data_IF_937105174910
#
_entry.id   IF_937105174910
#
_cell.length_a   1.000
_cell.length_b   1.000
_cell.length_c   1.000
_cell.angle_alpha   90.00
_cell.angle_beta   90.00
_cell.angle_gamma   90.00
#
_symmetry.space_group_name_H-M   'P 1'
#
loop_
_entity.id
_entity.type
_entity.pdbx_description
1 polymer ?
#
# COMPACT_ATOMS: atom_id res chain seq x y z
N UNK A 1 19.19 -9.37 -1.37
CA UNK A 1 17.95 -9.91 -2.08
C UNK A 1 17.62 -8.09 -2.12
N UNK A 2 17.87 -7.47 -3.67
CA UNK A 2 17.80 -6.08 -3.31
C UNK A 2 16.01 -6.31 -3.33
N UNK A 3 15.54 -5.18 -2.41
CA UNK A 3 13.74 -5.15 -2.56
C UNK A 3 13.19 -3.92 -3.10
N UNK A 4 12.48 -3.56 -3.78
CA UNK A 4 11.68 -2.45 -3.69
C UNK A 4 10.31 -2.10 -3.42
N UNK A 5 9.83 -1.43 -2.55
CA UNK A 5 8.72 -0.59 -2.40
C UNK A 5 8.11 0.22 -2.96
N UNK A 6 7.54 -0.45 -3.76
CA UNK A 6 6.63 1.17 -5.32
C UNK A 6 5.15 0.73 -4.59
N UNK A 7 4.82 2.00 -4.71
CA UNK A 7 3.46 2.82 -4.16
C UNK A 7 3.01 3.87 -4.48
N UNK A 8 1.86 4.17 -4.70
CA UNK A 8 1.21 5.35 -4.37
C UNK A 8 -0.02 5.64 -3.65
N UNK A 9 0.06 6.93 -3.22
CA UNK A 9 -0.42 7.68 -2.18
C UNK A 9 -1.66 8.99 -2.29
N UNK A 10 -2.34 9.31 -1.35
CA UNK A 10 -3.05 10.79 -2.29
C UNK A 10 -2.93 11.27 -0.94
N UNK A 11 -2.79 11.18 0.46
CA UNK A 11 -2.63 11.59 1.44
C UNK A 11 -1.11 11.19 2.44
N UNK A 12 -0.62 10.36 2.01
CA UNK A 12 0.64 10.03 2.70
C UNK A 12 0.72 8.87 3.47
N UNK A 13 -0.13 8.01 4.04
CA UNK A 13 -0.69 7.44 4.76
C UNK A 13 0.12 6.08 3.84
N UNK A 14 0.13 5.38 2.60
CA UNK A 14 0.77 4.69 1.95
C UNK A 14 2.44 4.22 2.23
N UNK A 15 3.17 5.98 2.26
CA UNK A 15 4.58 6.53 2.53
C UNK A 15 4.97 6.12 3.86
N UNK A 16 3.94 6.30 4.76
CA UNK A 16 4.13 5.84 6.15
C UNK A 16 4.26 4.95 6.36
N UNK A 17 3.17 3.95 5.91
CA UNK A 17 3.50 2.28 5.76
C UNK A 17 4.65 1.81 5.28
N UNK A 18 5.05 2.24 4.04
CA UNK A 18 5.97 1.65 2.93
C UNK A 18 7.58 1.90 4.11
N UNK A 19 7.24 3.54 5.08
CA UNK A 19 8.53 3.66 5.85
C UNK A 19 8.25 2.64 7.11
N UNK A 20 7.62 2.13 7.36
CA UNK A 20 7.12 1.51 8.51
C UNK A 20 7.82 -0.20 8.43
N UNK A 21 7.48 -0.74 6.76
CA UNK A 21 7.65 -1.39 6.30
C UNK A 21 9.45 -1.82 6.27
N UNK A 22 9.70 -0.77 5.14
CA UNK A 22 10.93 -0.40 5.46
C UNK A 22 12.23 -0.42 6.26
N UNK A 23 11.78 0.10 8.12
CA UNK A 23 12.17 -0.37 9.14
C UNK A 23 12.22 -1.84 9.96
N UNK A 24 11.56 -2.57 9.10
CA UNK A 24 11.24 -3.72 9.55
C UNK A 24 12.11 -5.17 8.80
N UNK A 25 11.81 -4.49 7.63
CA UNK A 25 12.60 -5.52 6.59
C UNK A 25 14.02 -5.65 7.33
N UNK A 26 14.83 -6.84 6.84
CA UNK A 26 16.31 -7.35 7.25
C UNK A 26 16.75 -6.67 6.27
N UNK A 27 16.57 -6.21 5.19
CA UNK A 27 17.51 -5.36 4.45
C UNK A 27 16.62 -4.05 4.58
N UNK A 28 17.84 -2.96 3.47
CA UNK A 28 16.86 -1.86 3.63
C UNK A 28 16.21 -1.57 2.10
N UNK A 29 14.77 -1.59 1.73
CA UNK A 29 14.25 -1.66 0.33
C UNK A 29 14.77 -0.13 -0.02
N UNK A 30 14.70 -0.15 -1.33
CA UNK A 30 14.02 1.24 -1.85
C UNK A 30 12.52 1.54 -1.85
N UNK A 31 12.53 2.99 -1.74
CA UNK A 31 11.19 3.24 -1.52
C UNK A 31 11.08 4.37 -2.93
N UNK A 32 9.92 3.81 -3.47
CA UNK A 32 9.24 4.58 -4.56
C UNK A 32 8.18 4.86 -4.86
N UNK A 33 7.98 5.91 -4.99
CA UNK A 33 6.66 6.69 -5.51
C UNK A 33 6.11 6.81 -6.83
N UNK A 34 5.50 5.93 -7.19
CA UNK A 34 5.41 6.01 -8.63
C UNK A 34 5.01 6.66 -9.56
N UNK A 35 3.89 7.83 -8.81
CA UNK A 35 3.88 9.17 -9.19
C UNK A 35 4.90 10.24 -9.59
N UNK A 36 6.15 10.01 -9.24
CA UNK A 36 7.34 10.84 -9.11
C UNK A 36 8.15 10.60 -10.01
N UNK A 37 8.12 8.91 -9.79
CA UNK A 37 9.17 7.86 -10.82
C UNK A 37 8.06 6.98 -11.02
N UNK A 38 7.97 6.91 -12.24
CA UNK A 38 6.82 6.18 -13.12
C UNK A 38 7.56 5.06 -13.92
N UNK A 39 9.16 4.98 -13.88
CA UNK A 39 9.20 3.98 -14.65
C UNK A 39 10.85 3.23 -14.11
N UNK A 40 10.36 2.65 -12.80
CA UNK A 40 11.93 2.45 -12.30
C UNK A 40 12.54 1.33 -12.80
N UNK A 41 13.66 0.84 -12.72
CA UNK A 41 14.04 -0.06 -13.58
C UNK A 41 14.13 -1.51 -13.00
N UNK A 42 12.84 -2.34 -12.78
CA UNK A 42 12.56 -3.44 -12.38
C UNK A 42 13.38 -4.62 -12.17
N UNK A 43 14.49 -4.71 -13.36
CA UNK A 43 15.45 -5.48 -13.19
C UNK A 43 16.46 -5.61 -12.43
N UNK A 44 16.70 -4.38 -11.56
CA UNK A 44 17.50 -4.62 -10.44
C UNK A 44 17.50 -4.87 -9.28
N UNK A 45 16.00 -5.30 -9.49
CA UNK A 45 15.63 -5.99 -7.55
C UNK A 45 14.90 -7.22 -8.26
N UNK A 46 15.30 -8.31 -6.73
CA UNK A 46 14.71 -9.26 -6.80
C UNK A 46 13.39 -9.82 -5.97
N UNK A 47 12.66 -8.45 -5.11
CA UNK A 47 11.70 -8.51 -4.73
C UNK A 47 11.21 -7.10 -4.78
N UNK A 48 9.81 -7.58 -4.80
CA UNK A 48 9.12 -5.71 -5.29
C UNK A 48 7.28 -6.30 -4.46
N UNK A 49 7.80 -5.03 -3.43
CA UNK A 49 6.39 -4.72 -2.40
C UNK A 49 5.63 -3.62 -3.56
N UNK A 50 4.42 -3.53 -3.61
CA UNK A 50 3.22 -2.83 -4.31
C UNK A 50 2.53 -2.14 -3.03
N UNK A 51 1.99 -0.98 -2.64
CA UNK A 51 1.64 -0.58 -1.83
C UNK A 51 0.44 1.01 -2.50
N UNK A 52 -0.82 0.50 -2.19
CA UNK A 52 -1.73 1.10 -3.07
C UNK A 52 -3.01 1.92 -1.61
N UNK A 53 -3.54 3.19 -1.91
CA UNK A 53 -4.53 3.88 -0.92
C UNK A 53 -5.43 3.61 -1.52
N UNK A 54 -7.17 2.90 -1.27
CA UNK A 54 -8.28 2.73 -1.91
C UNK A 54 -8.71 3.99 -0.71
N UNK A 55 -10.04 4.68 -2.49
CA UNK A 55 -10.64 5.52 -1.88
C UNK A 55 -12.18 4.83 -3.11
N UNK A 56 -12.98 5.13 -2.01
CA UNK A 56 -14.82 4.37 -2.74
C UNK A 56 -14.24 3.20 -3.64
N UNK A 57 -13.69 1.96 -3.22
CA UNK A 57 -13.16 0.90 -4.26
C UNK A 57 -12.43 1.30 -4.86
N UNK A 58 -11.55 2.38 -5.48
CA UNK A 58 -10.70 2.52 -6.03
C UNK A 58 -9.15 2.61 -5.88
N UNK A 59 -8.09 2.08 -6.06
CA UNK A 59 -6.25 2.86 -5.75
C UNK A 59 -6.12 3.55 -6.89
N UNK A 60 -5.16 4.28 -6.27
CA UNK A 60 -4.56 5.11 -7.12
C UNK A 60 -4.24 4.31 -8.29
N UNK A 61 -4.78 5.30 -10.15
CA UNK A 61 -4.46 5.08 -10.92
C UNK A 61 -3.06 4.52 -11.58
N UNK A 62 -2.14 5.56 -10.73
CA UNK A 62 -0.60 5.37 -11.52
C UNK A 62 -0.38 3.98 -10.79
N UNK A 63 -0.78 3.38 -9.80
CA UNK A 63 -0.22 1.97 -9.19
C UNK A 63 -0.48 0.93 -10.06
N UNK A 64 -1.83 1.20 -9.75
CA UNK A 64 -2.51 -0.26 -11.29
C UNK A 64 -2.14 -0.29 -12.13
N UNK A 65 -1.82 1.27 -12.61
CA UNK A 65 -1.02 0.75 -14.42
C UNK A 65 0.01 0.51 -14.57
N UNK A 66 0.79 0.57 -13.48
CA UNK A 66 2.36 0.50 -13.31
C UNK A 66 2.28 -1.02 -13.19
N UNK A 67 1.16 -1.41 -12.68
CA UNK A 67 1.49 -3.14 -12.11
C UNK A 67 0.86 -3.88 -13.75
N UNK A 68 -0.15 -3.24 -14.42
CA UNK A 68 -0.71 -3.51 -15.31
C UNK A 68 0.41 -3.58 -16.51
N UNK A 69 0.98 -2.43 -16.46
CA UNK A 69 2.15 -2.68 -17.74
C UNK A 69 3.37 -3.28 -17.34
N UNK A 70 3.86 -4.42 -15.98
CA UNK A 70 5.28 -4.48 -16.06
C UNK A 70 4.48 -6.13 -15.29
N UNK A 71 3.28 -6.33 -15.62
CA UNK A 71 3.09 -7.73 -15.16
C UNK A 71 3.97 -9.02 -15.54
N UNK A 72 4.59 -9.09 -16.47
CA UNK A 72 5.10 -9.90 -16.88
C UNK A 72 6.29 -9.83 -15.65
N UNK A 73 7.24 -8.63 -16.14
CA UNK A 73 8.61 -8.74 -14.73
C UNK A 73 8.12 -8.76 -13.63
N UNK A 74 6.99 -8.33 -13.00
CA UNK A 74 6.62 -8.33 -11.56
C UNK A 74 5.97 -10.16 -11.24
N UNK A 75 5.57 -10.72 -12.28
CA UNK A 75 5.38 -12.05 -12.10
C UNK A 75 6.83 -13.08 -11.57
N UNK A 76 7.46 -12.57 -11.95
CA UNK A 76 8.74 -13.26 -12.18
C UNK A 76 9.75 -13.02 -10.80
N UNK A 77 9.14 -11.84 -10.14
CA UNK A 77 10.31 -11.35 -8.36
C UNK A 77 9.26 -11.91 -7.10
N UNK A 78 10.01 -12.05 -6.40
CA UNK A 78 9.11 -11.86 -4.90
C UNK A 78 8.20 -11.01 -4.76
N UNK A 79 6.88 -11.18 -4.61
CA UNK A 79 5.53 -10.33 -4.66
C UNK A 79 5.02 -9.87 -3.00
N UNK A 80 5.21 -8.65 -3.29
CA UNK A 80 3.97 -8.64 -2.19
C UNK A 80 2.81 -7.33 -2.48
N UNK A 81 1.44 -7.07 -2.09
CA UNK A 81 0.91 -6.39 -2.44
C UNK A 81 -0.03 -6.01 -0.51
N UNK A 82 0.11 -4.58 -0.47
CA UNK A 82 -0.61 -3.92 0.44
C UNK A 82 -1.63 -2.62 0.21
N UNK A 83 -2.88 -2.67 0.63
CA UNK A 83 -3.81 -1.48 0.55
C UNK A 83 -3.76 -1.33 1.85
N UNK A 84 -3.61 0.37 1.84
CA UNK A 84 -4.48 1.73 2.81
C UNK A 84 -5.61 2.02 2.36
N UNK A 85 -6.85 1.88 3.21
CA UNK A 85 -8.19 1.63 3.37
C UNK A 85 -8.91 2.43 4.07
N UNK A 86 -9.48 3.05 4.40
CA UNK A 86 -10.71 3.79 5.55
C UNK A 86 -11.91 2.75 5.38
N UNK A 87 -12.09 1.77 4.94
CA UNK A 87 -13.32 0.74 4.65
C UNK A 87 -12.49 -0.72 5.59
N UNK A 88 -13.63 -1.11 6.32
CA UNK A 88 -13.02 -2.29 6.95
C UNK A 88 -12.21 -3.37 6.06
N UNK A 89 -11.81 -4.07 6.96
CA UNK A 89 -10.95 -5.47 6.38
C UNK A 89 -12.09 -6.55 5.86
N UNK A 90 -13.34 -6.33 5.65
CA UNK A 90 -13.98 -7.26 4.51
C UNK A 90 -14.31 -6.72 3.69
N UNK A 91 -13.71 -5.57 3.27
CA UNK A 91 -13.96 -5.29 2.00
C UNK A 91 -12.42 -5.41 1.28
N UNK A 92 -11.54 -5.92 1.68
CA UNK A 92 -9.89 -6.28 1.35
C UNK A 92 -9.84 -6.88 0.09
N UNK A 93 -10.34 -8.07 0.19
CA UNK A 93 -10.43 -9.22 -0.89
C UNK A 93 -11.18 -8.51 -2.30
N UNK A 94 -12.11 -7.79 -1.97
CA UNK A 94 -12.93 -7.54 -3.00
C UNK A 94 -12.27 -6.01 -3.57
N UNK A 95 -11.64 -5.47 -3.37
CA UNK A 95 -10.99 -4.15 -3.59
C UNK A 95 -9.45 -4.61 -4.57
N UNK A 96 -8.85 -5.70 -3.67
CA UNK A 96 -7.86 -6.12 -4.07
C UNK A 96 -8.69 -6.85 -5.97
N UNK A 97 -9.35 -7.69 -6.04
CA UNK A 97 -9.35 -8.30 -7.10
C UNK A 97 -10.19 -7.30 -8.22
N UNK A 98 -10.59 -5.97 -7.53
CA UNK A 98 -11.08 -4.84 -8.58
C UNK A 98 -10.21 -3.71 -9.04
N UNK A 99 -9.19 -4.02 -8.35
CA UNK A 99 -7.84 -2.91 -8.38
C UNK A 99 -6.78 -3.50 -9.23
N UNK A 100 -6.33 -5.04 -8.94
CA UNK A 100 -5.13 -5.51 -9.44
C UNK A 100 -5.80 -6.64 -10.37
N UNK A 101 -4.45 -7.42 -11.68
CA UNK A 101 -4.84 -8.04 -11.83
C UNK A 101 -4.81 -9.09 -11.30
N UNK A 102 -5.73 -10.92 -11.77
CA UNK A 102 -5.46 -11.71 -10.89
C UNK A 102 -4.17 -12.90 -10.84
N UNK A 103 -3.52 -12.85 -11.71
CA UNK A 103 -2.21 -13.38 -12.45
C UNK A 103 -1.71 -12.57 -11.31
N UNK A 104 -1.24 -11.38 -11.06
CA UNK A 104 -0.48 -10.50 -10.30
C UNK A 104 -0.59 -11.10 -8.52
N UNK A 105 -1.70 -11.26 -8.45
CA UNK A 105 -2.23 -11.27 -6.99
C UNK A 105 -2.15 -12.76 -6.69
N UNK A 106 -2.25 -13.41 -7.54
CA UNK A 106 -1.98 -15.16 -7.78
C UNK A 106 0.00 -15.00 -7.51
N UNK A 107 0.21 -14.48 -7.66
CA UNK A 107 1.89 -14.40 -7.36
C UNK A 107 2.14 -13.58 -5.80
N UNK A 108 1.16 -12.73 -5.60
CA UNK A 108 1.76 -12.07 -4.31
C UNK A 108 2.27 -13.26 -3.24
N UNK A 109 3.60 -13.28 -2.88
CA UNK A 109 2.99 -14.29 -0.98
C UNK A 109 2.57 -14.06 -0.39
N UNK A 110 2.68 -12.52 -0.20
CA UNK A 110 1.56 -11.91 0.95
C UNK A 110 0.76 -10.63 0.68
N UNK A 111 -0.41 -10.91 1.22
CA UNK A 111 -1.31 -9.11 0.88
C UNK A 111 -1.52 -8.78 2.30
N UNK A 112 -1.66 -7.45 2.47
CA UNK A 112 -1.72 -6.67 3.53
C UNK A 112 -3.24 -6.15 3.47
N UNK A 113 -3.94 -5.71 4.88
CA UNK A 113 -5.16 -4.90 4.97
C UNK A 113 -4.36 -3.92 6.32
N UNK A 114 -3.71 -2.68 5.73
CA UNK A 114 -3.26 -2.06 6.61
C UNK A 114 -4.51 -1.01 7.47
N UNK A 115 -5.69 -0.67 7.19
CA UNK A 115 -5.99 0.21 7.55
C UNK A 115 -5.93 1.41 6.95
N UNK A 116 -6.13 2.39 7.23
CA UNK A 116 -5.65 3.81 6.85
C UNK A 116 -6.32 5.11 7.78
N UNK A 117 -5.95 5.89 7.42
CA UNK A 117 -5.99 7.44 8.15
C UNK A 117 -5.95 8.60 7.98
N UNK A 118 -7.06 9.10 8.43
CA UNK A 118 -7.10 10.78 8.05
C UNK A 118 -6.31 11.64 7.96
N UNK A 119 -5.44 11.98 7.06
CA UNK A 119 -4.09 12.89 7.36
C UNK A 119 -4.44 13.80 7.90
N UNK A 120 -4.72 14.20 9.31
CA UNK A 120 -5.07 15.50 9.79
C UNK A 120 -3.83 16.34 9.80
N UNK A 121 -2.97 16.40 9.87
CA UNK A 121 -1.92 17.35 9.51
C UNK A 121 -1.74 18.60 8.00
N UNK A 122 -2.19 17.40 6.98
CA UNK A 122 -2.82 17.71 5.77
C UNK A 122 -3.72 18.70 5.61
N UNK A 123 -5.02 18.41 6.60
CA UNK A 123 -5.97 19.18 6.65
C UNK A 123 -5.93 20.67 7.21
N UNK A 124 -6.48 21.61 6.63
CA UNK A 124 -6.91 23.23 7.40
C UNK A 124 -7.16 23.12 8.58
N UNK A 125 -7.34 24.21 9.48
CA UNK A 125 -8.19 24.13 11.00
C UNK A 125 -9.37 23.55 10.74
N UNK A 126 -9.99 24.79 10.09
CA UNK A 126 -11.53 24.76 9.77
C UNK A 126 -11.99 22.68 9.26
N UNK A 127 -11.15 22.18 8.55
CA UNK A 127 -11.53 20.97 8.13
C UNK A 127 -10.93 20.09 9.35
N UNK A 128 -10.17 20.13 9.73
CA UNK A 128 -9.88 19.42 10.91
C UNK A 128 -11.13 19.41 12.19
N UNK A 129 -11.84 20.56 12.66
CA UNK A 129 -12.65 20.58 13.42
C UNK A 129 -14.48 19.85 12.81
N UNK A 130 -14.33 19.92 11.46
CA UNK A 130 -15.79 19.76 10.87
C UNK A 130 -15.44 17.98 11.30
N UNK A 131 -13.89 17.96 10.62
CA UNK A 131 -13.65 16.50 11.29
C UNK A 131 -13.98 15.60 12.00
N UNK A 132 -13.54 16.11 13.05
CA UNK A 132 -13.69 15.85 14.81
C UNK A 132 -14.68 16.11 15.47
N UNK A 133 -15.80 16.75 14.59
CA UNK A 133 -17.09 17.20 14.92
C UNK A 133 -18.10 15.91 14.48
N UNK A 134 -17.72 15.44 12.87
CA UNK A 134 -18.75 14.37 12.34
C UNK A 134 -18.30 12.97 12.68
N UNK A 135 -16.80 13.03 13.47
CA UNK A 135 -16.76 11.68 13.58
C UNK A 135 -16.70 11.45 15.25
N UNK A 136 -17.38 12.40 15.92
CA UNK A 136 -17.58 12.03 17.22
C UNK A 136 -18.36 11.25 17.45
N UNK A 137 -17.81 9.92 19.21
CA UNK A 137 -18.36 8.56 19.14
C UNK A 137 -18.14 7.76 18.22
N UNK A 138 -17.57 7.43 16.71
CA UNK A 138 -17.22 6.94 15.90
C UNK A 138 -15.23 6.59 15.96
N UNK A 139 -15.41 4.89 15.96
CA UNK A 139 -13.94 4.97 15.83
C UNK A 139 -13.64 5.44 14.36
N UNK A 140 -12.06 6.11 14.84
CA UNK A 140 -10.81 6.60 13.39
C UNK A 140 -10.66 5.46 12.88
N UNK A 141 -10.73 5.78 11.51
CA UNK A 141 -9.60 5.06 10.64
C UNK A 141 -8.21 4.84 11.39
N UNK A 142 -7.49 4.29 11.46
CA UNK A 142 -6.25 4.08 12.15
C UNK A 142 -5.28 2.82 10.94
N UNK A 143 -3.80 3.27 11.36
CA UNK A 143 -3.16 1.81 10.69
C UNK A 143 -3.12 1.00 11.67
N UNK A 144 -3.29 -0.50 11.32
CA UNK A 144 -3.01 -1.45 11.73
C UNK A 144 -1.43 -2.40 11.91
N UNK A 145 -0.83 -1.78 13.26
CA UNK A 145 0.42 -1.75 12.80
C UNK A 145 1.34 -3.44 12.97
N UNK A 146 -0.10 -4.15 13.51
CA UNK A 146 0.33 -5.76 13.74
C UNK A 146 0.17 -6.58 12.01
N UNK A 147 -0.55 -5.99 11.55
CA UNK A 147 -0.60 -6.13 10.14
C UNK A 147 0.41 -6.13 9.16
N UNK A 148 1.03 -4.98 9.48
CA UNK A 148 2.82 -4.74 9.18
C UNK A 148 3.34 -5.81 9.62
N UNK A 149 3.86 -5.63 11.04
CA UNK A 149 4.10 -7.41 11.15
C UNK A 149 4.37 -8.22 10.99
N UNK A 150 2.98 -8.83 11.08
CA UNK A 150 2.78 -9.92 10.03
C UNK A 150 2.85 -10.15 8.71
N UNK A 151 2.62 -9.07 7.84
CA UNK A 151 2.89 -8.73 6.44
C UNK A 151 4.58 -9.10 6.06
N UNK A 152 5.52 -8.11 6.97
CA UNK A 152 6.49 -8.46 6.85
C UNK A 152 7.76 -9.50 7.11
N UNK A 153 7.01 -10.78 8.14
CA UNK A 153 7.14 -11.78 8.58
C UNK A 153 7.15 -13.16 7.57
N UNK A 154 5.72 -12.77 6.94
CA UNK A 154 5.16 -13.74 5.86
C UNK A 154 5.95 -12.97 4.38
N UNK A 155 6.20 -11.84 4.58
CA UNK A 155 7.30 -11.73 3.13
C UNK A 155 8.48 -11.96 3.16
N UNK A 156 9.36 -12.24 4.08
CA UNK A 156 10.24 -12.91 4.32
C UNK A 156 10.82 -14.18 4.89
N UNK A 157 9.73 -15.07 4.94
CA UNK A 157 9.71 -16.28 4.97
C UNK A 157 9.36 -17.28 3.47
#
# INVERSE_FOLDING_TARGET
MKTAIIYSTWSGTVEKCASEISKKLSEEPEIINIKKDPSPKLKEFDAVIVGASIRIGKANKEITEFVRRNLEDLKSKRLGVFLCMGSGEENFEEYLSQNFPKEFLDKCKTKGFFGGEFNLERLGFLSRMMLKAASKGKPQPHIVSSNIDKFVKDFEA
#
